data_IF_805909825328
#
_entry.id   IF_805909825328
#
_cell.length_a   1.000
_cell.length_b   1.000
_cell.length_c   1.000
_cell.angle_alpha   90.00
_cell.angle_beta   90.00
_cell.angle_gamma   90.00
#
_symmetry.space_group_name_H-M   'P 1'
#
loop_
_entity.id
_entity.type
_entity.pdbx_description
1 polymer ?
#
# COMPACT_ATOMS: atom_id res chain seq x y z
N UNK A 1 -0.41 20.81 26.39
CA UNK A 1 -0.43 19.12 26.09
C UNK A 1 -1.20 18.52 25.68
N UNK A 2 -2.27 18.41 26.89
CA UNK A 2 -3.07 16.91 26.01
C UNK A 2 -3.78 17.30 24.60
N UNK A 3 -4.18 18.47 24.31
CA UNK A 3 -4.81 19.08 22.62
C UNK A 3 -3.20 18.29 21.38
N UNK A 4 -2.04 18.04 21.80
CA UNK A 4 -0.96 18.19 20.79
C UNK A 4 -0.68 17.02 20.76
N UNK A 5 -1.05 15.87 21.26
CA UNK A 5 -0.88 14.37 21.36
C UNK A 5 -1.75 13.58 20.21
N UNK A 6 -3.05 13.99 19.90
CA UNK A 6 -4.03 14.00 19.54
C UNK A 6 -3.71 14.46 17.80
N UNK A 7 -3.41 14.83 17.46
CA UNK A 7 -2.56 16.10 16.23
C UNK A 7 -1.51 15.03 15.79
N UNK A 8 -0.43 14.93 16.64
CA UNK A 8 0.82 13.94 16.39
C UNK A 8 0.72 13.06 15.85
N UNK A 9 -0.56 12.31 16.83
CA UNK A 9 -0.87 10.61 16.37
C UNK A 9 -0.98 10.69 15.01
N UNK A 10 -2.10 11.71 14.60
CA UNK A 10 -3.07 11.32 13.46
C UNK A 10 -1.51 11.82 12.51
N UNK A 11 -1.19 13.30 12.59
CA UNK A 11 -0.14 13.61 11.55
C UNK A 11 0.82 12.16 11.62
N UNK A 12 1.51 11.29 12.20
CA UNK A 12 2.22 10.53 11.91
C UNK A 12 1.00 8.85 11.01
N UNK A 13 0.11 9.02 11.46
CA UNK A 13 -1.14 8.15 10.75
C UNK A 13 -1.15 8.25 9.72
N UNK A 14 -1.25 9.60 9.43
CA UNK A 14 -2.03 9.91 8.26
C UNK A 14 -0.26 9.83 6.89
N UNK A 15 0.55 10.51 7.44
CA UNK A 15 1.93 10.96 6.67
C UNK A 15 2.44 8.83 6.15
N UNK A 16 2.14 7.82 7.31
CA UNK A 16 2.21 6.37 7.09
C UNK A 16 1.22 5.84 6.31
N UNK A 17 -0.13 6.21 5.94
CA UNK A 17 -1.13 5.63 5.04
C UNK A 17 -0.57 6.09 3.73
N UNK A 18 -0.09 7.43 3.64
CA UNK A 18 0.22 7.71 2.28
C UNK A 18 1.42 7.83 1.61
N UNK A 19 2.48 7.16 2.49
CA UNK A 19 3.46 6.70 2.34
C UNK A 19 3.33 5.10 1.28
N UNK A 20 2.50 4.26 2.21
CA UNK A 20 1.77 2.84 2.25
C UNK A 20 1.54 2.51 0.53
N UNK A 21 0.52 4.03 0.50
CA UNK A 21 -0.11 4.54 -0.96
C UNK A 21 1.01 4.77 -2.02
N UNK A 22 1.75 5.31 -2.02
CA UNK A 22 2.57 5.63 -2.49
C UNK A 22 3.77 4.55 -3.41
N UNK A 23 4.33 3.72 -1.86
CA UNK A 23 5.23 2.52 -2.45
C UNK A 23 4.22 1.43 -3.21
N UNK A 24 2.90 1.33 -2.59
CA UNK A 24 2.46 0.50 -3.84
C UNK A 24 2.22 0.69 -4.64
N UNK A 25 1.84 2.16 -5.02
CA UNK A 25 1.66 2.02 -6.42
C UNK A 25 3.62 2.12 -7.17
N UNK A 26 4.69 2.62 -6.41
CA UNK A 26 5.57 2.79 -7.23
C UNK A 26 6.37 1.61 -7.37
N UNK A 27 5.58 0.52 -6.55
CA UNK A 27 6.12 -0.97 -6.87
C UNK A 27 5.43 -1.74 -8.15
N UNK A 28 4.33 -1.34 -8.74
CA UNK A 28 4.19 -1.76 -9.88
C UNK A 28 4.47 -1.19 -11.04
N UNK A 29 5.41 -0.13 -11.19
CA UNK A 29 6.37 0.12 -11.74
C UNK A 29 7.35 -0.67 -12.53
N UNK A 30 8.07 -0.40 -13.03
CA UNK A 30 9.49 -1.02 -14.54
C UNK A 30 8.54 -2.28 -14.77
N UNK A 31 9.74 -2.86 -15.67
CA UNK A 31 9.77 -4.03 -16.16
C UNK A 31 9.46 -5.22 -14.74
N UNK A 32 8.50 -5.83 -15.77
CA UNK A 32 7.85 -7.48 -14.69
C UNK A 32 8.92 -8.36 -15.59
N UNK A 33 9.54 -9.63 -14.81
CA UNK A 33 9.75 -10.80 -15.02
C UNK A 33 9.38 -12.10 -15.38
N UNK A 34 7.54 -12.20 -15.67
CA UNK A 34 6.95 -12.98 -15.70
C UNK A 34 6.73 -13.78 -17.73
N UNK A 35 5.56 -14.12 -17.91
CA UNK A 35 5.62 -14.62 -18.99
C UNK A 35 5.33 -13.36 -20.31
N UNK A 36 5.82 -13.63 -21.06
CA UNK A 36 5.59 -12.60 -22.35
C UNK A 36 4.27 -13.21 -23.39
N UNK A 37 3.31 -12.95 -23.52
CA UNK A 37 2.21 -12.74 -24.04
C UNK A 37 1.63 -12.44 -25.14
N UNK A 38 1.02 -12.32 -26.58
CA UNK A 38 0.33 -11.40 -27.13
C UNK A 38 -1.59 -11.08 -26.62
N UNK A 39 -1.45 -9.64 -26.24
CA UNK A 39 -2.70 -9.33 -25.96
C UNK A 39 -3.34 -8.36 -26.69
N UNK A 40 -3.81 -9.17 -27.79
CA UNK A 40 -4.17 -7.97 -28.92
C UNK A 40 -2.95 -7.82 -30.09
N UNK A 41 -2.76 -6.92 -30.27
CA UNK A 41 -2.07 -5.86 -31.06
C UNK A 41 -0.54 -5.94 -30.12
N UNK A 42 -0.82 -5.62 -29.24
CA UNK A 42 0.16 -5.72 -27.99
C UNK A 42 0.95 -7.24 -27.02
N UNK A 43 2.38 -7.21 -27.38
CA UNK A 43 3.23 -7.62 -26.09
C UNK A 43 3.07 -7.07 -25.17
N UNK A 44 2.49 -8.54 -24.23
CA UNK A 44 2.40 -8.37 -22.54
C UNK A 44 3.21 -9.06 -21.25
N UNK A 45 4.37 -8.09 -21.27
CA UNK A 45 5.01 -9.28 -20.00
C UNK A 45 4.78 -9.26 -18.74
N UNK A 46 4.02 -10.22 -18.31
CA UNK A 46 3.77 -10.21 -16.47
C UNK A 46 4.30 -10.12 -16.02
N UNK A 47 3.90 -10.27 -14.85
CA UNK A 47 4.35 -10.66 -13.26
C UNK A 47 5.20 -11.86 -13.30
N UNK A 48 6.24 -12.14 -12.59
CA UNK A 48 6.53 -13.51 -11.81
C UNK A 48 5.65 -13.52 -10.15
N UNK A 49 5.56 -14.82 -9.97
CA UNK A 49 5.13 -15.06 -8.42
C UNK A 49 5.84 -13.98 -7.43
N UNK A 50 4.94 -13.41 -6.73
CA UNK A 50 5.66 -12.47 -5.50
C UNK A 50 6.01 -10.87 -6.05
N UNK A 51 6.17 -10.94 -7.43
CA UNK A 51 6.26 -9.19 -8.07
C UNK A 51 5.00 -8.77 -7.53
N UNK A 52 5.04 -7.57 -7.91
CA UNK A 52 3.85 -6.47 -7.96
C UNK A 52 3.43 -6.73 -9.50
N UNK A 53 2.07 -6.36 -9.20
CA UNK A 53 1.35 -6.44 -10.73
C UNK A 53 1.94 -5.75 -11.58
N UNK A 54 1.87 -6.31 -12.89
CA UNK A 54 2.59 -5.25 -14.36
C UNK A 54 1.09 -4.46 -14.63
N UNK A 55 1.50 -2.83 -14.77
CA UNK A 55 0.97 -1.84 -15.43
C UNK A 55 0.78 -2.11 -16.53
N UNK A 56 -0.85 -2.07 -16.89
CA UNK A 56 -1.46 -2.10 -18.24
C UNK A 56 -2.23 -0.80 -18.56
N UNK A 57 -2.71 -0.64 -18.18
CA UNK A 57 -3.85 0.46 -17.59
C UNK A 57 -3.71 1.58 -16.66
N UNK A 58 -2.99 1.44 -15.88
CA UNK A 58 -2.85 2.09 -14.04
C UNK A 58 -3.79 2.31 -13.32
N UNK A 59 -4.88 1.25 -14.00
CA UNK A 59 -6.42 1.23 -13.34
C UNK A 59 -6.53 1.02 -11.95
N UNK A 60 -5.51 -0.02 -11.09
CA UNK A 60 -5.00 -0.34 -10.05
C UNK A 60 -4.67 0.37 -9.54
N UNK A 61 -3.36 1.13 -9.64
CA UNK A 61 -2.81 2.21 -9.09
C UNK A 61 -3.53 3.09 -8.79
N UNK A 62 -4.21 3.70 -10.05
CA UNK A 62 -5.19 4.74 -9.95
C UNK A 62 -6.02 4.87 -8.61
N UNK A 63 -6.58 3.40 -8.54
CA UNK A 63 -7.70 3.62 -7.68
C UNK A 63 -7.13 2.91 -6.04
N UNK A 64 -6.03 2.48 -5.71
CA UNK A 64 -5.16 2.81 -4.25
C UNK A 64 -5.48 4.16 -4.37
N UNK A 65 -6.13 4.27 -2.59
CA UNK A 65 -6.36 5.30 -1.94
C UNK A 65 -6.13 5.09 -0.30
N UNK A 66 -5.59 6.36 0.58
CA UNK A 66 -5.42 6.36 1.67
C UNK A 66 -6.97 7.38 2.35
N UNK A 67 -7.05 7.01 3.46
CA UNK A 67 -8.35 7.89 4.39
C UNK A 67 -7.58 7.81 5.92
N UNK A 68 -7.71 8.47 6.24
CA UNK A 68 -7.63 9.10 7.64
C UNK A 68 -9.15 9.67 8.60
N UNK A 69 -9.66 8.86 9.87
CA UNK A 69 -10.81 9.27 10.24
C UNK A 69 -10.21 9.26 11.53
N UNK A 70 -10.46 10.11 12.69
CA UNK A 70 -10.41 10.25 14.33
C UNK A 70 -11.48 9.37 14.59
N UNK A 71 -11.08 8.43 15.56
CA UNK A 71 -11.99 7.72 15.96
C UNK A 71 -12.15 8.02 17.80
N UNK A 72 -12.96 7.27 18.56
CA UNK A 72 -12.69 7.08 19.64
C UNK A 72 -11.50 6.66 20.88
N UNK A 73 -11.02 6.15 19.98
CA UNK A 73 -9.75 5.61 20.71
C UNK A 73 -8.30 6.09 20.23
N UNK A 74 -8.57 6.88 19.11
CA UNK A 74 -7.34 7.63 18.17
C UNK A 74 -7.61 7.66 16.62
N UNK A 75 -6.50 7.93 16.14
CA UNK A 75 -6.69 8.43 14.71
C UNK A 75 -6.75 6.85 14.21
N UNK A 76 -7.54 6.64 13.19
CA UNK A 76 -7.44 5.54 12.49
C UNK A 76 -7.14 5.42 10.84
N UNK A 77 -6.10 5.14 9.75
CA UNK A 77 -5.73 5.51 9.30
C UNK A 77 -5.98 4.12 8.18
N UNK A 78 -6.74 3.71 7.35
CA UNK A 78 -7.25 3.02 6.05
C UNK A 78 -6.08 3.02 4.65
N UNK A 79 -5.57 1.81 4.01
CA UNK A 79 -5.28 2.11 2.87
C UNK A 79 -6.22 0.99 1.72
N UNK A 80 -6.44 1.48 1.13
CA UNK A 80 -7.90 0.07 0.13
C UNK A 80 -7.65 0.48 -1.23
N UNK A 81 -8.48 -0.17 -2.16
CA UNK A 81 -8.29 -0.12 -3.85
C UNK A 81 -9.92 -0.21 -4.01
N UNK A 82 -10.70 0.14 -4.58
CA UNK A 82 -12.02 0.24 -4.90
C UNK A 82 -11.76 -0.95 -6.17
N UNK A 83 -11.28 -1.78 -6.60
CA UNK A 83 -11.12 -2.65 -7.32
C UNK A 83 -10.88 -4.39 -7.35
N UNK A 84 -12.10 -4.87 -7.62
CA UNK A 84 -12.51 -6.41 -6.90
C UNK A 84 -11.13 -7.16 -7.53
N UNK A 85 -10.71 -7.17 -8.44
CA UNK A 85 -9.27 -7.76 -8.92
C UNK A 85 -8.15 -7.84 -7.93
N UNK A 86 -8.27 -7.03 -7.35
CA UNK A 86 -7.45 -6.15 -6.32
C UNK A 86 -6.80 -7.35 -5.60
N UNK A 87 -8.14 -7.97 -5.09
CA UNK A 87 -8.30 -9.19 -3.93
C UNK A 87 -7.18 -10.38 -4.70
N UNK A 88 -7.22 -10.96 -5.48
CA UNK A 88 -7.06 -11.91 -6.51
C UNK A 88 -5.47 -11.58 -6.55
N UNK A 89 -4.56 -10.52 -6.70
CA UNK A 89 -3.72 -10.28 -7.39
C UNK A 89 -3.24 -10.23 -6.07
N UNK A 90 -2.98 -9.65 -4.86
CA UNK A 90 -2.43 -9.16 -3.35
C UNK A 90 -2.65 -10.84 -2.80
N UNK A 91 -3.14 -11.71 -2.82
CA UNK A 91 -2.92 -12.95 -2.27
C UNK A 91 -3.41 -14.08 -3.01
N UNK A 92 -3.40 -14.24 -4.20
CA UNK A 92 -2.68 -15.21 -5.28
C UNK A 92 -4.64 -15.44 -5.45
N UNK A 93 -5.17 -16.82 -6.31
CA UNK A 93 -6.16 -17.33 -6.59
C UNK A 93 -5.52 -18.43 -6.55
N UNK A 94 -7.05 -19.62 -6.87
CA UNK A 94 -6.19 -21.28 -7.07
C UNK A 94 -6.02 -21.25 -8.62
N UNK A 95 -5.97 -20.19 -9.19
CA UNK A 95 -4.97 -20.10 -10.99
C UNK A 95 -3.90 -19.55 -10.87
N UNK A 96 -3.44 -18.70 -9.58
CA UNK A 96 -2.49 -17.54 -9.82
C UNK A 96 -2.39 -17.35 -9.08
N UNK A 97 -0.69 -17.37 -8.42
CA UNK A 97 0.34 -17.01 -7.48
C UNK A 97 -0.10 -15.71 -7.29
N UNK A 98 0.22 -15.06 -5.88
CA UNK A 98 -0.21 -13.88 -5.06
C UNK A 98 0.88 -12.61 -6.50
N UNK A 99 0.98 -11.73 -6.38
CA UNK A 99 1.24 -10.41 -6.46
C UNK A 99 1.18 -9.32 -5.60
N UNK A 100 1.42 -9.80 -4.56
CA UNK A 100 1.21 -8.71 -3.23
C UNK A 100 2.21 -7.57 -3.83
N UNK A 101 1.39 -6.04 -2.98
CA UNK A 101 1.85 -4.82 -3.45
C UNK A 101 1.41 -4.03 -2.34
N UNK A 102 0.43 -4.41 -1.78
CA UNK A 102 0.10 -3.48 -0.70
C UNK A 102 0.87 -4.12 0.94
N UNK A 103 0.66 -5.34 0.93
CA UNK A 103 1.39 -6.07 1.92
C UNK A 103 2.88 -5.61 2.25
N UNK A 104 3.74 -5.60 1.29
CA UNK A 104 4.98 -5.33 1.19
C UNK A 104 4.90 -3.78 1.59
N UNK A 105 4.20 -3.13 0.83
CA UNK A 105 4.52 -1.64 1.13
C UNK A 105 4.14 -1.24 2.82
N UNK A 106 3.04 -1.96 3.56
CA UNK A 106 2.84 -2.04 4.73
C UNK A 106 3.99 -2.30 6.19
N UNK A 107 4.26 -3.75 5.20
CA UNK A 107 5.67 -4.02 6.38
C UNK A 107 6.78 -3.42 5.88
N UNK A 108 7.51 -2.52 5.09
CA UNK A 108 8.23 -1.59 4.85
C UNK A 108 7.74 -0.64 5.84
N UNK A 109 7.01 0.19 5.97
CA UNK A 109 6.24 1.27 6.40
C UNK A 109 6.50 0.68 8.40
N UNK A 110 5.77 -0.28 8.47
CA UNK A 110 5.79 -0.77 10.14
C UNK A 110 6.93 -0.26 10.82
N UNK A 111 8.10 -0.42 10.44
CA UNK A 111 8.83 -0.20 12.12
C UNK A 111 9.45 1.34 12.02
N UNK A 112 9.01 2.02 10.86
CA UNK A 112 9.35 3.67 10.69
C UNK A 112 7.68 4.20 11.30
N UNK A 113 6.53 3.37 11.50
CA UNK A 113 5.66 3.67 12.00
C UNK A 113 5.81 3.82 13.42
N UNK A 114 6.69 2.46 14.03
CA UNK A 114 6.92 2.20 15.70
C UNK A 114 7.51 3.30 16.17
N UNK A 115 8.57 3.73 15.55
CA UNK A 115 9.61 4.40 15.83
C UNK A 115 8.93 5.83 16.19
N UNK A 116 8.31 5.99 14.84
CA UNK A 116 7.66 7.93 15.34
C UNK A 116 6.74 7.65 16.34
N UNK A 117 5.85 6.87 16.73
CA UNK A 117 5.08 6.71 17.71
C UNK A 117 5.74 6.84 19.12
N UNK A 118 6.91 5.98 19.02
CA UNK A 118 7.78 6.14 20.51
C UNK A 118 8.32 7.87 20.32
N UNK A 119 8.67 8.11 19.33
CA UNK A 119 9.16 9.44 19.70
C UNK A 119 8.25 10.34 20.55
N UNK A 120 6.81 10.43 19.89
CA UNK A 120 5.53 10.67 20.07
C UNK A 120 6.10 10.75 21.80
N UNK A 121 5.93 9.63 22.24
CA UNK A 121 5.86 9.33 23.63
C UNK A 121 6.87 9.34 24.47
N UNK A 122 8.20 9.44 23.88
CA UNK A 122 9.58 9.83 24.61
C UNK A 122 9.62 11.50 24.81
N UNK A 123 8.70 12.30 23.77
CA UNK A 123 8.70 13.51 24.09
C UNK A 123 7.59 14.04 25.18
N UNK A 124 6.73 13.27 25.56
CA UNK A 124 5.47 13.56 26.42
C UNK A 124 6.09 12.88 28.05
N UNK A 125 7.33 12.42 28.21
CA UNK A 125 8.09 11.95 29.67
C UNK A 125 8.57 13.38 29.84
#
# INVERSE_FOLDING_TARGET
>A
MAAQFPVATEAVVKKTTQEIEKISKESMEGPKSGRLYSRGKKTHHASAPGEPPAVDSGNLANSIQSEVSMQANGPRGVVFTNTEYAVGLEFGTRKMAARPFMKPAADRMRPIYLSALKKIEESLK
#
